data_IF_153519432139
#
_entry.id   IF_153519432139
#
_cell.length_a   1.000
_cell.length_b   1.000
_cell.length_c   1.000
_cell.angle_alpha   90.00
_cell.angle_beta   90.00
_cell.angle_gamma   90.00
#
_symmetry.space_group_name_H-M   'P 1'
#
loop_
_entity.id
_entity.type
_entity.pdbx_description
1 polymer ?
#
# COMPACT_ATOMS: atom_id res chain seq x y z
N UNK A 1 45.76 -6.20 50.49
CA UNK A 1 45.75 -5.32 49.41
C UNK A 1 44.73 -5.93 48.44
N UNK A 2 43.14 -5.65 48.49
CA UNK A 2 42.24 -5.86 48.13
C UNK A 2 41.45 -5.37 46.97
N UNK A 3 41.02 -5.70 45.93
CA UNK A 3 40.41 -5.97 44.76
C UNK A 3 39.28 -4.40 44.80
N UNK A 4 39.50 -3.58 43.77
CA UNK A 4 38.57 -2.77 42.83
C UNK A 4 38.32 -3.47 41.30
N UNK A 5 37.48 -4.21 41.27
CA UNK A 5 36.56 -4.10 39.81
C UNK A 5 34.86 -3.86 40.09
N UNK A 6 34.94 -2.66 39.33
CA UNK A 6 33.72 -2.07 38.84
C UNK A 6 32.25 -2.51 37.85
N UNK A 7 31.92 -3.54 37.78
CA UNK A 7 30.95 -3.73 37.21
C UNK A 7 29.76 -2.85 36.55
N UNK A 8 29.71 -2.24 35.44
CA UNK A 8 29.24 -1.55 35.40
C UNK A 8 27.40 -2.00 34.95
N UNK A 9 26.65 -1.82 35.92
CA UNK A 9 25.09 -2.34 35.57
C UNK A 9 23.95 -1.55 34.33
N UNK A 10 23.98 -2.50 33.13
CA UNK A 10 23.03 -1.92 32.12
C UNK A 10 22.28 -2.27 32.72
N UNK A 11 21.55 -3.26 33.81
CA UNK A 11 20.21 -3.57 34.09
C UNK A 11 18.64 -2.28 34.79
N UNK A 12 19.37 -1.45 34.79
CA UNK A 12 18.24 -0.76 35.37
C UNK A 12 17.17 0.34 34.96
N UNK A 13 17.90 1.01 32.79
CA UNK A 13 17.35 1.78 32.05
C UNK A 13 16.40 1.19 31.46
N UNK A 14 15.75 -0.43 31.46
CA UNK A 14 14.68 -0.94 30.98
C UNK A 14 13.60 -0.86 31.70
N UNK A 15 13.60 -0.68 32.64
CA UNK A 15 12.51 -1.04 33.39
C UNK A 15 11.41 0.65 33.42
N UNK A 16 11.51 1.18 32.49
CA UNK A 16 10.84 2.22 32.50
C UNK A 16 10.03 2.36 30.85
N UNK A 17 10.73 1.71 30.11
CA UNK A 17 9.97 1.82 28.59
C UNK A 17 8.50 1.45 28.81
N UNK A 18 7.40 2.34 28.81
CA UNK A 18 6.12 2.11 28.86
C UNK A 18 5.45 0.60 28.53
N UNK A 19 5.16 -0.11 28.69
CA UNK A 19 4.67 -1.35 28.25
C UNK A 19 3.95 -1.33 26.81
N UNK A 20 4.18 -2.16 25.79
CA UNK A 20 3.22 -1.50 24.20
C UNK A 20 1.78 -2.00 25.02
N UNK A 21 1.35 -0.90 24.62
CA UNK A 21 -0.30 -0.46 25.39
C UNK A 21 -1.01 -1.87 25.25
N UNK A 22 -1.49 -2.66 25.94
CA UNK A 22 -2.21 -3.54 25.83
C UNK A 22 -3.74 -3.10 26.09
N UNK A 23 -4.49 -4.03 24.66
CA UNK A 23 -5.89 -3.51 24.65
C UNK A 23 -6.38 -2.60 25.78
N UNK A 24 -7.04 -1.42 24.89
CA UNK A 24 -7.95 -0.18 25.84
C UNK A 24 -9.56 -0.97 25.96
N UNK A 25 -9.44 -1.38 26.89
CA UNK A 25 -11.26 -1.99 27.21
C UNK A 25 -12.51 -0.62 27.46
N UNK A 26 -12.29 0.78 27.31
CA UNK A 26 -12.41 1.72 27.52
C UNK A 26 -12.61 2.44 26.52
N UNK A 27 -12.98 2.20 25.64
CA UNK A 27 -13.49 3.33 24.27
C UNK A 27 -15.22 3.45 24.42
N UNK A 28 -15.34 4.81 24.57
CA UNK A 28 -16.40 5.45 24.52
C UNK A 28 -17.07 4.93 23.29
N UNK A 29 -18.25 5.34 23.24
CA UNK A 29 -18.93 5.24 21.86
C UNK A 29 -18.75 6.16 20.73
N UNK A 30 -18.39 7.36 21.46
CA UNK A 30 -17.97 8.35 20.56
C UNK A 30 -16.58 8.38 19.87
N UNK A 31 -15.66 7.45 20.34
CA UNK A 31 -14.23 6.80 19.76
C UNK A 31 -14.95 6.32 18.34
N UNK A 32 -15.97 5.29 18.93
CA UNK A 32 -16.32 4.52 18.15
C UNK A 32 -17.16 5.49 16.24
N UNK A 33 -17.76 5.66 17.00
CA UNK A 33 -17.97 6.73 15.92
C UNK A 33 -17.86 7.40 14.99
N UNK A 34 -16.90 8.40 15.76
CA UNK A 34 -15.74 9.07 14.53
C UNK A 34 -14.85 8.60 14.12
N UNK A 35 -14.45 7.10 14.55
CA UNK A 35 -13.72 5.42 13.64
C UNK A 35 -14.12 6.02 12.00
N UNK A 36 -16.00 5.36 12.73
CA UNK A 36 -16.66 5.06 11.56
C UNK A 36 -16.72 5.71 10.76
N UNK A 37 -16.67 7.42 11.06
CA UNK A 37 -16.83 8.51 10.03
C UNK A 37 -16.08 8.96 9.51
N UNK A 38 -14.61 8.56 9.58
CA UNK A 38 -13.51 8.91 9.40
C UNK A 38 -13.44 7.11 8.17
N UNK A 39 -13.49 6.45 8.30
CA UNK A 39 -13.63 5.17 7.55
C UNK A 39 -14.51 5.22 6.00
N UNK A 40 -15.78 5.44 6.63
CA UNK A 40 -16.57 6.18 5.41
C UNK A 40 -16.49 7.43 4.78
N UNK A 41 -15.59 8.24 5.09
CA UNK A 41 -14.79 9.32 4.32
C UNK A 41 -14.09 9.05 3.57
N UNK A 42 -13.31 7.94 3.75
CA UNK A 42 -12.02 7.50 3.05
C UNK A 42 -12.17 6.64 2.19
N UNK A 43 -13.53 5.74 2.28
CA UNK A 43 -14.15 4.61 1.66
C UNK A 43 -14.58 5.59 0.55
N UNK A 44 -15.51 6.62 0.44
CA UNK A 44 -16.14 7.84 -0.26
C UNK A 44 -14.86 8.93 -1.70
N UNK A 45 -13.48 8.97 -1.15
CA UNK A 45 -12.68 9.07 -1.49
C UNK A 45 -11.87 8.04 -2.26
N UNK A 46 -12.06 7.19 -2.02
CA UNK A 46 -11.00 5.93 -3.26
C UNK A 46 -11.75 5.58 -4.01
N UNK A 47 -13.14 5.47 -3.47
CA UNK A 47 -14.22 5.07 -4.38
C UNK A 47 -14.37 6.18 -5.48
N UNK A 48 -14.01 7.20 -5.24
CA UNK A 48 -14.42 8.23 -6.38
C UNK A 48 -13.06 8.36 -7.29
N UNK A 49 -11.90 8.27 -6.35
CA UNK A 49 -10.52 7.85 -6.87
C UNK A 49 -10.50 7.02 -8.46
N UNK A 50 -11.09 5.92 -7.79
CA UNK A 50 -11.04 4.72 -8.31
C UNK A 50 -12.58 4.33 -9.71
N UNK A 51 -13.49 5.45 -9.22
CA UNK A 51 -14.21 5.57 -11.21
C UNK A 51 -13.47 6.40 -11.96
N UNK A 52 -12.70 7.50 -11.51
CA UNK A 52 -12.11 8.14 -12.75
C UNK A 52 -10.57 7.76 -13.10
N UNK A 53 -10.24 6.70 -12.08
CA UNK A 53 -8.74 5.91 -12.48
C UNK A 53 -8.67 4.83 -13.02
N UNK A 54 -10.01 4.26 -12.76
CA UNK A 54 -9.96 2.22 -13.55
C UNK A 54 -9.98 2.79 -15.03
N UNK A 55 -10.88 3.34 -15.34
CA UNK A 55 -11.18 3.81 -16.88
C UNK A 55 -9.57 3.79 -17.73
N UNK A 56 -8.55 5.07 -16.97
CA UNK A 56 -7.09 5.41 -17.38
C UNK A 56 -6.55 3.74 -17.65
N UNK A 57 -6.72 3.13 -16.55
CA UNK A 57 -5.74 1.86 -16.40
C UNK A 57 -6.11 0.89 -17.46
N UNK A 58 -7.42 0.69 -17.74
CA UNK A 58 -8.25 0.00 -19.14
C UNK A 58 -7.93 0.43 -20.28
N UNK A 59 -7.64 1.79 -20.60
CA UNK A 59 -7.24 2.55 -21.95
C UNK A 59 -5.25 2.54 -21.96
N UNK A 60 -4.88 2.56 -20.81
CA UNK A 60 -3.63 1.96 -20.69
C UNK A 60 -3.51 0.61 -21.18
N UNK A 61 -3.92 -0.07 -20.93
CA UNK A 61 -3.82 -1.62 -21.08
C UNK A 61 -3.88 -1.80 -22.18
N UNK A 62 -5.44 -1.11 -22.98
CA UNK A 62 -5.56 -1.28 -24.37
C UNK A 62 -4.34 -1.01 -25.17
N UNK A 63 -3.82 0.26 -24.85
CA UNK A 63 -3.03 0.64 -26.10
C UNK A 63 -1.65 -0.29 -25.92
N UNK A 64 -1.17 -0.40 -24.75
CA UNK A 64 0.37 -1.70 -24.59
C UNK A 64 -0.33 -3.00 -25.15
N UNK A 65 -1.40 -3.71 -25.60
CA UNK A 65 -1.62 -4.55 -25.76
C UNK A 65 -1.97 -4.86 -26.93
N UNK A 66 -2.75 -3.44 -27.61
CA UNK A 66 -2.83 -3.14 -29.37
C UNK A 66 -1.38 -2.95 -30.33
N UNK A 67 -0.40 -2.51 -28.85
CA UNK A 67 1.21 -2.59 -29.87
C UNK A 67 1.64 -3.73 -30.16
N UNK A 68 1.58 -4.52 -28.79
CA UNK A 68 2.32 -6.20 -28.65
C UNK A 68 1.53 -7.08 -29.59
N UNK A 69 0.32 -6.61 -30.03
CA UNK A 69 -0.23 -7.45 -31.11
C UNK A 69 0.46 -7.49 -31.90
N UNK A 70 0.83 -6.04 -32.75
CA UNK A 70 1.21 -5.85 -34.01
C UNK A 70 2.96 -6.66 -34.13
N UNK A 71 2.83 -6.87 -35.68
CA UNK A 71 4.23 -7.32 -35.99
C UNK A 71 5.17 -6.50 -35.77
N UNK A 72 6.69 -7.35 -35.31
CA UNK A 72 7.64 -6.34 -35.01
C UNK A 72 8.03 -5.17 -35.55
N UNK A 73 8.06 -5.37 -37.27
CA UNK A 73 8.30 -4.50 -38.27
C UNK A 73 7.74 -3.22 -38.23
N UNK A 74 6.35 -3.29 -37.27
CA UNK A 74 5.00 -2.27 -37.79
C UNK A 74 4.57 -1.99 -36.12
N UNK A 75 5.85 -2.34 -35.42
CA UNK A 75 5.58 -1.69 -33.57
C UNK A 75 5.93 -0.35 -33.74
N UNK A 76 5.39 0.96 -33.26
CA UNK A 76 5.71 2.18 -33.68
C UNK A 76 5.56 2.48 -31.67
N UNK A 77 7.00 2.32 -31.37
CA UNK A 77 7.23 3.10 -29.77
C UNK A 77 6.37 4.38 -29.54
N UNK A 78 6.87 5.17 -30.18
CA UNK A 78 7.14 6.79 -30.36
C UNK A 78 5.28 7.17 -30.23
N UNK A 79 4.55 6.71 -31.12
CA UNK A 79 2.71 6.00 -31.01
C UNK A 79 2.29 5.50 -29.49
N UNK A 80 2.93 5.03 -29.04
CA UNK A 80 2.58 3.70 -27.60
C UNK A 80 3.09 4.92 -26.82
N UNK A 81 4.42 5.91 -26.54
CA UNK A 81 4.27 6.77 -25.83
C UNK A 81 3.01 7.90 -26.02
N UNK A 82 2.98 7.90 -27.00
CA UNK A 82 1.98 9.78 -27.13
C UNK A 82 0.73 9.44 -26.34
N UNK A 83 0.21 7.96 -26.82
CA UNK A 83 -1.02 7.26 -26.45
C UNK A 83 -1.00 7.13 -24.64
N UNK A 84 -0.08 6.67 -24.33
CA UNK A 84 0.42 6.12 -22.76
C UNK A 84 0.57 7.32 -22.00
N UNK A 85 1.41 8.11 -22.24
CA UNK A 85 1.98 9.23 -21.12
C UNK A 85 0.80 10.00 -20.52
N UNK A 86 0.00 10.43 -21.86
CA UNK A 86 -0.89 11.64 -20.78
C UNK A 86 -1.78 10.92 -19.75
N UNK A 87 -2.42 9.48 -20.23
CA UNK A 87 -3.08 8.93 -19.11
C UNK A 87 -2.16 8.51 -18.16
N UNK A 88 -1.12 7.95 -17.82
CA UNK A 88 0.07 7.62 -16.71
C UNK A 88 -0.20 9.24 -15.84
N UNK A 89 0.28 10.41 -16.61
CA UNK A 89 -0.01 11.30 -15.71
C UNK A 89 -1.12 11.81 -15.35
N UNK A 90 -2.11 11.37 -15.76
CA UNK A 90 -3.67 11.87 -15.32
C UNK A 90 -3.76 10.90 -14.35
N UNK A 91 -3.34 9.89 -14.01
CA UNK A 91 -3.88 8.86 -13.37
C UNK A 91 -3.09 9.35 -12.37
N UNK A 92 -1.61 9.63 -12.54
CA UNK A 92 -0.99 10.03 -11.36
C UNK A 92 -1.42 11.64 -10.43
N UNK A 93 -1.92 12.11 -11.32
CA UNK A 93 -2.60 13.38 -11.19
C UNK A 93 -3.65 13.26 -9.57
N UNK A 94 -4.58 12.39 -10.11
CA UNK A 94 -5.74 11.92 -9.79
C UNK A 94 -5.56 11.09 -8.03
N UNK A 95 -4.15 10.21 -8.49
CA UNK A 95 -3.85 9.59 -7.46
C UNK A 95 -3.16 10.31 -6.26
N UNK A 96 -2.06 11.52 -6.62
CA UNK A 96 -1.76 12.49 -5.86
C UNK A 96 -2.81 13.04 -4.98
N UNK A 97 -3.96 14.01 -5.99
CA UNK A 97 -4.96 14.76 -5.09
C UNK A 97 -5.39 13.67 -4.48
N UNK A 98 -6.41 12.58 -4.19
CA UNK A 98 -6.56 11.83 -3.58
C UNK A 98 -5.68 11.62 -2.44
N UNK A 99 -4.51 11.25 -2.76
CA UNK A 99 -3.58 11.06 -1.22
C UNK A 99 -3.64 12.13 0.00
N UNK A 100 -3.52 13.22 -0.85
CA UNK A 100 -3.86 14.78 -0.26
C UNK A 100 -4.74 14.94 0.27
N UNK A 101 -5.94 14.54 -0.06
CA UNK A 101 -7.38 14.82 0.40
C UNK A 101 -7.56 13.88 1.82
N UNK A 102 -6.92 12.44 1.92
CA UNK A 102 -7.01 11.26 2.55
C UNK A 102 -6.04 11.47 3.59
N UNK A 103 -4.85 11.76 3.90
CA UNK A 103 -4.11 13.16 4.54
C UNK A 103 -4.69 13.97 5.75
N UNK A 104 -5.78 14.69 5.18
CA UNK A 104 -6.45 16.03 5.19
C UNK A 104 -7.70 15.49 6.28
N UNK A 105 -8.34 14.07 5.87
CA UNK A 105 -9.40 13.44 6.72
C UNK A 105 -8.92 12.84 7.55
N UNK A 106 -7.63 12.26 7.76
CA UNK A 106 -6.84 11.69 8.34
C UNK A 106 -5.40 12.04 9.29
N UNK A 107 -5.44 13.31 9.30
CA UNK A 107 -3.93 13.79 9.35
C UNK A 107 -3.18 13.07 10.47
N UNK A 108 -3.17 12.23 11.60
CA UNK A 108 -2.90 11.33 13.02
C UNK A 108 -3.11 10.11 12.83
N UNK A 109 -3.06 9.77 11.44
CA UNK A 109 -3.49 7.98 10.95
C UNK A 109 -4.12 7.67 11.87
N UNK A 110 -5.32 8.19 12.68
CA UNK A 110 -5.45 7.72 13.60
C UNK A 110 -6.42 6.60 13.65
N UNK A 111 -7.11 6.71 12.48
CA UNK A 111 -7.78 5.08 11.90
C UNK A 111 -6.58 4.08 11.16
N UNK A 112 -5.47 4.19 10.62
CA UNK A 112 -4.62 3.14 10.78
C UNK A 112 -3.87 2.95 12.03
N UNK A 113 -3.57 3.65 12.69
CA UNK A 113 -2.63 3.53 13.75
C UNK A 113 -3.94 2.52 15.28
N UNK A 114 -5.13 2.47 15.00
CA UNK A 114 -6.01 2.17 15.69
C UNK A 114 -6.91 1.08 15.62
N UNK A 115 -7.08 1.02 14.23
CA UNK A 115 -7.77 -0.39 13.72
C UNK A 115 -6.65 -1.83 14.01
N UNK A 116 -5.40 -1.68 14.11
CA UNK A 116 -4.82 -2.84 15.04
C UNK A 116 -5.43 -3.49 16.17
N UNK A 117 -6.13 -2.70 17.02
CA UNK A 117 -6.91 -2.75 17.89
C UNK A 117 -7.98 -4.22 17.66
N UNK A 118 -8.60 -3.61 16.60
CA UNK A 118 -9.86 -4.32 16.67
C UNK A 118 -9.24 -5.92 15.96
N UNK A 119 -8.21 -5.46 15.34
CA UNK A 119 -7.83 -6.66 14.83
C UNK A 119 -7.89 -8.11 15.76
N UNK A 120 -7.43 -7.45 17.58
CA UNK A 120 -7.58 -9.07 18.03
C UNK A 120 -8.94 -9.90 18.84
N UNK A 121 -10.25 -8.68 18.16
CA UNK A 121 -11.63 -9.48 18.01
C UNK A 121 -12.15 -9.53 17.14
N UNK A 122 -11.94 -9.85 15.96
CA UNK A 122 -12.39 -10.22 14.76
C UNK A 122 -13.76 -9.54 14.40
N UNK A 123 -13.87 -8.25 14.59
CA UNK A 123 -14.66 -7.24 14.60
C UNK A 123 -14.75 -6.32 13.65
N UNK A 124 -15.19 -6.46 12.20
CA UNK A 124 -14.91 -5.52 11.24
C UNK A 124 -15.83 -4.25 11.44
N UNK A 125 -16.21 -3.32 11.07
CA UNK A 125 -16.96 -2.62 10.85
C UNK A 125 -17.69 -2.69 9.49
N UNK A 126 -19.26 -2.24 9.27
CA UNK A 126 -19.44 -2.21 7.50
C UNK A 126 -18.58 -0.90 7.00
N UNK A 127 -18.40 0.10 7.58
CA UNK A 127 -17.57 1.34 7.23
C UNK A 127 -16.11 0.80 6.88
N UNK A 128 -15.46 -0.32 7.66
CA UNK A 128 -14.28 -0.65 7.31
C UNK A 128 -13.91 -1.62 6.58
N UNK A 129 -14.98 -2.49 6.29
CA UNK A 129 -15.10 -3.47 5.20
C UNK A 129 -15.08 -2.41 4.07
N UNK A 130 -16.39 -1.33 3.70
CA UNK A 130 -16.17 -1.14 2.55
C UNK A 130 -14.85 -0.35 2.01
N UNK A 131 -14.11 0.28 3.06
CA UNK A 131 -12.77 1.22 2.76
C UNK A 131 -12.16 -0.42 2.54
N UNK A 132 -11.90 -1.30 2.96
CA UNK A 132 -11.45 -2.52 1.90
C UNK A 132 -11.19 -2.91 0.99
N UNK A 133 -12.83 -3.04 0.65
CA UNK A 133 -12.88 -3.07 -0.65
C UNK A 133 -12.68 -1.99 -1.94
N UNK A 134 -13.33 -0.78 -1.51
CA UNK A 134 -12.42 0.45 -2.32
C UNK A 134 -11.02 0.27 -2.48
N UNK A 135 -9.89 -0.19 -1.26
CA UNK A 135 -8.56 -0.34 -1.67
C UNK A 135 -8.08 -1.55 -2.50
N UNK A 136 -8.90 -2.90 -1.86
CA UNK A 136 -8.66 -3.57 -3.02
C UNK A 136 -8.98 -3.51 -4.41
N UNK A 137 -9.77 -2.85 -5.17
CA UNK A 137 -10.24 -2.27 -6.23
C UNK A 137 -9.39 -1.60 -6.61
N UNK A 138 -8.71 -0.40 -6.03
CA UNK A 138 -7.54 0.50 -6.30
C UNK A 138 -6.05 -0.61 -7.02
N UNK A 139 -5.72 -1.03 -5.88
CA UNK A 139 -4.26 -1.86 -5.91
C UNK A 139 -4.78 -3.16 -7.00
N UNK A 140 -6.02 -3.77 -6.97
CA UNK A 140 -5.78 -4.50 -8.34
C UNK A 140 -5.78 -4.07 -9.56
N UNK A 141 -6.41 -2.48 -9.61
CA UNK A 141 -6.74 -1.96 -11.07
C UNK A 141 -5.49 -1.19 -11.26
N UNK A 142 -4.85 -0.21 -10.32
CA UNK A 142 -3.65 0.55 -10.40
C UNK A 142 -2.22 -0.29 -10.37
N UNK A 143 -1.99 -0.72 -9.36
CA UNK A 143 -0.97 -1.70 -8.87
C UNK A 143 -1.05 -2.90 -10.03
N UNK A 144 -1.70 -3.42 -10.38
CA UNK A 144 -2.03 -4.51 -11.32
C UNK A 144 -1.83 -4.33 -12.80
N UNK A 145 -2.40 -2.80 -13.13
CA UNK A 145 -2.33 -1.94 -14.43
C UNK A 145 -0.38 -1.74 -14.02
N UNK A 146 0.17 -1.32 -13.45
CA UNK A 146 1.74 -0.69 -13.24
C UNK A 146 2.60 -2.02 -13.28
N UNK A 147 2.37 -3.19 -13.01
CA UNK A 147 2.99 -4.31 -12.92
C UNK A 147 2.81 -4.98 -14.09
N UNK A 148 1.92 -5.36 -14.57
CA UNK A 148 1.62 -5.67 -16.53
C UNK A 148 2.29 -5.26 -17.32
N UNK A 149 2.22 -3.33 -16.88
CA UNK A 149 2.69 -2.55 -18.02
C UNK A 149 4.46 -2.87 -17.86
N UNK A 150 4.66 -2.62 -17.10
CA UNK A 150 6.31 -2.94 -17.02
C UNK A 150 6.72 -4.28 -17.45
N UNK A 151 6.12 -5.45 -17.29
CA UNK A 151 6.29 -6.43 -17.95
C UNK A 151 6.04 -6.48 -19.36
N UNK A 152 5.47 -5.93 -19.94
CA UNK A 152 4.78 -5.76 -21.15
C UNK A 152 6.11 -4.63 -22.16
N UNK A 153 6.42 -3.65 -21.52
CA UNK A 153 7.32 -2.25 -21.67
C UNK A 153 8.64 -3.15 -21.70
N UNK A 154 9.11 -4.41 -21.09
CA UNK A 154 10.40 -5.07 -21.62
C UNK A 154 10.58 -5.43 -22.80
N UNK A 155 9.68 -5.13 -24.10
CA UNK A 155 9.72 -5.99 -25.50
C UNK A 155 9.67 -4.67 -26.39
N UNK A 156 9.69 -3.20 -25.20
CA UNK A 156 9.68 -2.14 -25.84
C UNK A 156 10.60 -0.66 -25.41
N UNK A 157 11.95 -1.13 -25.55
CA UNK A 157 13.11 -0.40 -24.70
C UNK A 157 13.07 0.88 -24.91
N UNK A 158 12.53 1.53 -25.74
CA UNK A 158 12.29 3.14 -25.57
C UNK A 158 11.28 3.36 -25.27
N UNK A 159 10.04 2.63 -25.04
CA UNK A 159 8.61 3.24 -23.98
C UNK A 159 8.92 2.69 -23.12
N UNK A 160 9.61 1.44 -22.55
CA UNK A 160 10.28 1.39 -21.31
C UNK A 160 11.00 2.80 -20.73
N UNK A 161 11.72 3.39 -21.47
CA UNK A 161 12.72 4.21 -20.72
C UNK A 161 12.11 5.47 -20.32
N UNK A 162 10.59 6.16 -21.53
CA UNK A 162 9.53 7.15 -20.91
C UNK A 162 8.53 7.05 -20.35
N UNK A 163 8.19 6.35 -20.34
CA UNK A 163 7.24 5.38 -19.23
C UNK A 163 7.27 4.62 -18.50
N UNK A 164 8.19 3.81 -17.86
CA UNK A 164 8.82 3.14 -16.53
C UNK A 164 8.79 4.67 -16.16
N UNK A 165 9.39 5.69 -15.71
CA UNK A 165 9.22 6.41 -14.63
C UNK A 165 7.78 6.84 -14.06
N UNK A 166 6.98 7.05 -15.13
CA UNK A 166 6.11 7.43 -14.99
C UNK A 166 5.04 6.58 -13.81
N UNK A 167 5.35 5.14 -14.83
CA UNK A 167 4.90 3.82 -14.00
C UNK A 167 5.30 4.09 -12.71
N UNK A 168 6.36 4.43 -12.08
CA UNK A 168 7.26 4.69 -10.71
C UNK A 168 6.53 5.34 -10.10
N UNK A 169 6.80 6.44 -10.95
CA UNK A 169 5.54 8.06 -10.15
C UNK A 169 4.48 7.39 -9.42
N UNK A 170 3.73 6.73 -10.53
CA UNK A 170 2.09 6.39 -10.44
C UNK A 170 2.18 4.97 -9.39
N UNK A 171 2.97 4.84 -9.16
CA UNK A 171 2.91 3.73 -8.11
C UNK A 171 3.67 4.41 -6.56
N UNK A 172 4.22 5.40 -6.36
CA UNK A 172 4.30 6.26 -5.26
C UNK A 172 2.72 6.86 -4.32
N UNK A 173 1.88 7.41 -4.91
CA UNK A 173 0.88 7.29 -4.14
C UNK A 173 0.02 6.42 -4.08
N UNK A 174 0.14 5.87 -5.11
CA UNK A 174 -0.52 3.82 -4.73
C UNK A 174 0.13 3.33 -3.51
N UNK A 175 1.20 3.32 -2.90
CA UNK A 175 1.67 3.46 -1.89
C UNK A 175 1.65 3.47 -0.79
N UNK A 176 1.42 5.40 -0.56
CA UNK A 176 1.16 6.07 0.16
C UNK A 176 -0.41 5.73 1.06
N UNK A 177 -1.35 5.78 -0.11
CA UNK A 177 -2.60 5.40 0.16
C UNK A 177 -2.74 4.11 0.69
N UNK A 178 -1.98 3.01 0.54
CA UNK A 178 -2.19 1.85 1.29
C UNK A 178 -2.03 2.06 1.93
N UNK A 179 -0.63 2.28 2.94
CA UNK A 179 0.15 2.62 3.80
C UNK A 179 -0.56 3.51 4.82
N UNK A 180 -1.11 5.13 3.98
CA UNK A 180 -2.08 5.74 4.94
C UNK A 180 -3.25 5.36 5.22
N UNK A 181 -3.76 4.01 5.03
CA UNK A 181 -5.15 3.57 5.46
C UNK A 181 -4.34 2.28 6.37
N UNK A 182 -3.11 1.98 6.55
CA UNK A 182 -2.43 0.58 7.33
C UNK A 182 -3.23 0.71 8.30
N UNK A 183 -4.29 0.06 8.67
CA UNK A 183 -4.16 -1.10 9.48
C UNK A 183 -5.45 -1.49 9.74
N UNK A 184 -6.15 -1.17 8.45
CA UNK A 184 -7.85 -1.47 9.43
C UNK A 184 -8.14 -3.01 9.70
N UNK A 185 -7.38 -4.02 9.09
CA UNK A 185 -7.41 -5.47 9.78
C UNK A 185 -6.07 -5.95 9.12
N UNK A 186 -5.62 -6.85 10.04
CA UNK A 186 -4.62 -7.99 9.45
C UNK A 186 -5.50 -8.48 8.32
N UNK A 187 -7.05 -8.48 8.51
CA UNK A 187 -7.66 -9.20 7.09
C UNK A 187 -7.58 -8.53 5.95
N UNK A 188 -7.32 -6.76 5.66
CA UNK A 188 -7.04 -6.28 4.96
C UNK A 188 -5.53 -6.28 4.65
N UNK A 189 -4.52 -6.33 5.39
CA UNK A 189 -3.38 -6.42 5.21
C UNK A 189 -2.85 -8.42 4.61
N UNK A 190 -3.60 -9.10 5.28
CA UNK A 190 -3.62 -10.57 4.52
C UNK A 190 -4.55 -10.67 3.10
N UNK A 191 -5.44 -10.01 3.11
CA UNK A 191 -5.78 -9.65 1.65
C UNK A 191 -4.97 -8.74 0.83
N UNK A 192 -4.26 -7.41 1.29
CA UNK A 192 -3.43 -7.09 0.26
C UNK A 192 -2.33 -7.99 -0.19
N UNK A 193 -1.70 -8.17 1.40
CA UNK A 193 -0.70 -9.44 0.83
C UNK A 193 -0.77 -10.59 0.09
N UNK A 194 -1.81 -11.20 -0.02
CA UNK A 194 -2.38 -12.27 -0.58
C UNK A 194 -2.37 -12.05 -2.73
N UNK A 195 -3.25 -10.25 -2.29
CA UNK A 195 -3.59 -10.37 -3.81
C UNK A 195 -2.10 -9.44 -4.19
N UNK A 196 -0.96 -8.90 -3.67
CA UNK A 196 -0.35 -8.06 -4.48
C UNK A 196 0.45 -9.96 -4.78
N UNK A 197 1.12 -10.24 -3.55
CA UNK A 197 1.85 -11.56 -4.02
C UNK A 197 0.93 -12.92 -5.13
N UNK A 198 -0.54 -12.75 -5.16
CA UNK A 198 -0.78 -13.59 -6.13
C UNK A 198 -0.81 -12.79 -7.24
N UNK A 199 -0.74 -11.37 -7.30
CA UNK A 199 -0.67 -10.65 -8.80
C UNK A 199 0.95 -10.43 -9.19
N UNK A 200 1.79 -10.92 -8.47
CA UNK A 200 3.24 -10.31 -8.29
C UNK A 200 3.71 -9.01 -7.92
N UNK A 201 2.95 -8.33 -7.64
CA UNK A 201 2.69 -6.85 -7.16
C UNK A 201 4.39 -7.08 -5.97
N UNK A 202 5.30 -7.86 -6.08
CA UNK A 202 6.14 -7.75 -4.94
C UNK A 202 7.14 -6.46 -4.96
N UNK A 203 7.11 -6.06 -5.44
CA UNK A 203 7.49 -4.18 -5.72
C UNK A 203 6.87 -3.15 -4.93
N UNK A 204 5.74 -3.01 -4.88
CA UNK A 204 4.62 -2.72 -4.19
C UNK A 204 4.34 -2.88 -2.89
N UNK A 205 4.55 -4.53 -2.85
CA UNK A 205 4.35 -4.99 -1.69
C UNK A 205 5.73 -4.36 -0.26
N UNK A 206 6.62 -4.72 -0.96
CA UNK A 206 8.00 -3.92 -0.41
C UNK A 206 7.66 -2.70 -0.35
N UNK A 207 7.27 -1.64 -0.96
CA UNK A 207 7.15 -0.69 -1.01
C UNK A 207 6.30 0.20 0.37
N UNK A 208 4.86 -0.54 0.25
CA UNK A 208 4.35 -0.60 1.71
C UNK A 208 4.94 -1.12 2.85
N UNK A 209 5.31 -1.89 2.77
CA UNK A 209 5.98 -2.84 3.80
C UNK A 209 7.19 -1.94 4.74
N UNK A 210 8.06 -1.50 3.93
CA UNK A 210 9.07 -0.04 4.07
C UNK A 210 8.55 1.17 4.30
N UNK A 211 7.49 1.61 4.26
CA UNK A 211 6.40 2.76 4.24
C UNK A 211 5.85 2.87 5.34
N UNK A 212 5.29 1.50 5.73
CA UNK A 212 4.26 1.15 7.18
C UNK A 212 5.20 0.91 8.58
N UNK A 213 6.64 0.54 8.10
CA UNK A 213 7.25 -0.34 9.19
C UNK A 213 6.64 -1.49 9.33
N UNK A 214 6.34 -2.50 8.31
CA UNK A 214 5.46 -3.36 9.06
C UNK A 214 6.30 -4.67 9.03
N UNK A 215 7.19 -5.06 8.24
CA UNK A 215 8.52 -5.16 8.21
C UNK A 215 9.51 -5.34 10.05
N UNK A 216 8.99 -4.71 10.89
CA UNK A 216 9.23 -4.63 12.36
C UNK A 216 8.37 -5.32 12.82
N UNK A 217 6.93 -5.44 12.38
CA UNK A 217 5.69 -5.81 13.54
C UNK A 217 5.51 -7.25 13.01
N UNK A 218 5.68 -7.56 11.58
CA UNK A 218 5.47 -9.45 11.51
C UNK A 218 7.02 -9.48 11.71
N UNK A 219 8.33 -9.19 11.98
CA UNK A 219 9.64 -9.64 12.88
C UNK A 219 9.54 -9.97 14.34
N UNK A 220 8.79 -8.84 14.95
CA UNK A 220 8.01 -8.75 16.20
C UNK A 220 7.10 -9.69 16.53
N UNK A 221 6.08 -10.29 15.71
CA UNK A 221 4.90 -11.51 16.11
C UNK A 221 5.80 -12.92 15.80
N UNK A 222 7.09 -12.65 15.74
CA UNK A 222 7.65 -14.25 15.60
C UNK A 222 7.79 -15.25 14.83
N UNK A 223 7.03 -14.57 13.60
CA UNK A 223 6.44 -15.05 12.14
C UNK A 223 7.72 -15.27 11.37
N UNK A 224 9.48 -15.06 11.78
CA UNK A 224 10.24 -15.02 11.34
C UNK A 224 11.00 -16.44 10.85
N UNK A 225 10.23 -17.15 11.73
CA UNK A 225 10.44 -18.80 11.31
C UNK A 225 9.75 -19.62 9.83
N UNK A 226 8.64 -18.64 9.32
CA UNK A 226 7.89 -19.29 8.28
C UNK A 226 8.53 -19.32 7.01
N UNK A 227 9.83 -18.38 6.74
CA UNK A 227 10.25 -18.30 5.28
C UNK A 227 11.32 -18.67 5.81
N UNK A 228 11.87 -20.23 5.41
CA UNK A 228 12.91 -20.38 5.62
C UNK A 228 14.15 -19.85 4.59
N UNK A 229 15.30 -18.74 4.84
CA UNK A 229 15.92 -18.49 4.09
C UNK A 229 16.84 -19.52 3.34
N UNK A 230 16.38 -19.48 2.23
CA UNK A 230 17.30 -20.40 1.00
C UNK A 230 18.66 -19.82 0.70
N UNK A 231 19.32 -19.81 1.68
CA UNK A 231 21.11 -19.51 1.18
C UNK A 231 21.69 -20.38 1.16
N UNK A 232 21.71 -21.22 0.02
CA UNK A 232 23.80 -21.76 -0.43
C UNK A 232 23.21 -20.90 -2.12
#
# INVERSE_FOLDING_TARGET
MSQMGENFGIGEQLKNAPPPSTTNPDRTDEDKQKDAEIAERLSRLIEDANSRVVPLCKMIRKHIESMDAKKEEDRNEDELIQQVKPLLQQAEQIMNETQGMMKGADPDSKVSNRAQNHQKAHKATPEEQRLAEALKIMIEEVGGTIEWARNKLDSFPKAKKDLGPLLDALGQPLTQIVAGVGMLLAGVLNLVGNLLSGLGLDSLLKGIMGATGLDKIFSGLGMGHLFPNSKK
#
